data_IF_347531107290
#
_entry.id   IF_347531107290
#
_cell.length_a   1.000
_cell.length_b   1.000
_cell.length_c   1.000
_cell.angle_alpha   90.00
_cell.angle_beta   90.00
_cell.angle_gamma   90.00
#
_symmetry.space_group_name_H-M   'P 1'
#
loop_
_entity.id
_entity.type
_entity.pdbx_description
1 polymer ?
#
# COMPACT_ATOMS: atom_id res chain seq x y z
N UNK A 1 38.59 -17.15 -6.01
CA UNK A 1 37.08 -17.83 -5.60
C UNK A 1 36.40 -16.59 -4.73
N UNK A 2 35.46 -16.02 -5.46
CA UNK A 2 34.53 -14.60 -4.83
C UNK A 2 33.69 -15.59 -4.18
N UNK A 3 33.30 -15.56 -2.90
CA UNK A 3 32.33 -15.82 -2.54
C UNK A 3 31.03 -14.77 -2.32
N UNK A 4 29.99 -15.12 -3.42
CA UNK A 4 29.01 -14.13 -3.36
C UNK A 4 27.76 -14.53 -2.74
N UNK A 5 27.58 -13.36 -0.99
CA UNK A 5 26.69 -14.14 -0.55
C UNK A 5 25.38 -13.43 -0.27
N UNK A 6 24.63 -14.69 -0.56
CA UNK A 6 23.42 -14.93 -1.47
C UNK A 6 22.68 -14.19 0.16
N UNK A 7 22.21 -13.05 -0.51
CA UNK A 7 20.91 -12.12 0.30
C UNK A 7 19.77 -12.78 0.22
N UNK A 8 19.27 -13.36 1.17
CA UNK A 8 17.48 -13.88 1.24
C UNK A 8 16.81 -12.50 0.47
N UNK A 9 15.84 -13.18 -0.54
CA UNK A 9 14.88 -12.64 -1.11
C UNK A 9 13.81 -11.68 0.53
N UNK A 10 13.92 -10.43 0.88
CA UNK A 10 13.28 -9.33 1.52
C UNK A 10 12.05 -10.28 1.37
N UNK A 11 11.17 -10.01 2.38
CA UNK A 11 9.85 -11.06 2.40
C UNK A 11 8.79 -9.41 1.82
N UNK A 12 7.66 -10.16 1.25
CA UNK A 12 6.78 -8.99 0.62
C UNK A 12 5.40 -8.04 1.47
N UNK A 13 6.30 -8.69 2.83
CA UNK A 13 5.45 -8.02 3.74
C UNK A 13 6.43 -6.91 4.84
N UNK A 14 7.47 -7.04 4.23
CA UNK A 14 8.64 -5.88 4.80
C UNK A 14 8.55 -5.41 3.63
N UNK A 15 8.63 -5.31 2.26
CA UNK A 15 8.47 -4.38 1.09
C UNK A 15 6.76 -3.33 1.07
N UNK A 16 6.06 -4.01 1.79
CA UNK A 16 4.99 -3.29 1.96
C UNK A 16 5.30 -2.24 2.75
N UNK A 17 5.77 -3.08 4.37
CA UNK A 17 5.53 -1.78 5.42
C UNK A 17 7.06 -0.54 4.92
N UNK A 18 7.85 -1.31 4.11
CA UNK A 18 8.82 0.21 3.97
C UNK A 18 8.08 1.11 2.83
N UNK A 19 7.54 0.68 1.90
CA UNK A 19 6.55 1.32 1.08
C UNK A 19 5.77 2.38 1.90
N UNK A 20 4.83 1.35 2.84
CA UNK A 20 3.81 2.49 3.53
C UNK A 20 4.95 3.47 4.13
N UNK A 21 5.86 2.81 5.15
CA UNK A 21 6.85 4.19 6.01
C UNK A 21 7.20 5.04 4.67
N UNK A 22 7.67 4.94 3.76
CA UNK A 22 8.15 5.94 2.59
C UNK A 22 7.39 6.33 2.28
N UNK A 23 5.76 6.19 2.15
CA UNK A 23 4.77 7.32 1.58
C UNK A 23 4.44 8.00 2.51
N UNK A 24 4.48 7.74 4.10
CA UNK A 24 4.40 8.52 5.35
C UNK A 24 5.42 9.17 5.88
N UNK A 25 6.16 9.01 4.98
CA UNK A 25 7.73 9.83 5.26
C UNK A 25 7.77 11.06 4.17
N UNK A 26 7.32 10.53 2.93
CA UNK A 26 7.25 11.57 1.82
C UNK A 26 6.03 12.39 1.28
N UNK A 27 5.01 11.68 1.63
CA UNK A 27 3.51 12.84 1.34
C UNK A 27 2.88 12.74 2.59
N UNK A 28 3.23 12.20 3.68
CA UNK A 28 2.99 12.57 5.16
C UNK A 28 1.22 12.15 5.22
N UNK A 29 0.42 11.50 4.43
CA UNK A 29 -0.91 11.45 4.67
C UNK A 29 -0.88 9.92 3.89
N UNK A 30 -2.07 9.21 4.65
CA UNK A 30 -2.83 7.61 3.76
C UNK A 30 -4.34 8.20 3.35
N UNK A 31 -4.62 7.55 2.55
CA UNK A 31 -6.56 7.76 2.36
C UNK A 31 -7.35 6.02 2.94
N UNK A 32 -7.99 6.09 3.70
CA UNK A 32 -8.76 4.89 3.27
C UNK A 32 -10.15 5.78 2.46
N UNK A 33 -11.28 4.83 2.97
CA UNK A 33 -12.56 4.91 2.45
C UNK A 33 -13.58 4.93 3.56
N UNK A 34 -14.39 5.64 4.45
CA UNK A 34 -15.04 6.01 5.57
C UNK A 34 -16.76 6.26 5.23
N UNK A 35 -17.28 5.58 5.90
CA UNK A 35 -18.92 6.07 5.89
C UNK A 35 -19.52 5.08 7.36
N UNK A 36 -20.19 5.74 8.19
CA UNK A 36 -20.09 5.50 9.49
C UNK A 36 -18.56 4.33 9.75
N UNK A 37 -17.78 4.13 9.28
CA UNK A 37 -17.04 3.06 9.94
C UNK A 37 -15.93 2.44 8.60
N UNK A 38 -14.76 2.28 8.83
CA UNK A 38 -13.41 1.94 8.00
C UNK A 38 -13.94 0.92 6.74
N UNK A 39 -13.77 1.04 5.32
CA UNK A 39 -14.30 0.01 4.64
C UNK A 39 -13.25 -0.57 4.77
N UNK A 40 -14.16 -2.25 4.99
CA UNK A 40 -13.50 -3.46 4.84
C UNK A 40 -13.54 -4.16 3.71
N UNK A 41 -12.71 -5.10 3.00
CA UNK A 41 -13.14 -5.67 2.30
C UNK A 41 -12.92 -7.39 2.74
N UNK A 42 -13.55 -8.01 2.55
CA UNK A 42 -13.72 -9.38 3.21
C UNK A 42 -13.34 -10.68 1.98
N UNK A 43 -13.00 -11.01 2.09
CA UNK A 43 -12.32 -12.11 1.48
C UNK A 43 -12.34 -13.27 1.91
N UNK A 44 -12.21 -14.55 0.98
CA UNK A 44 -12.55 -15.99 1.72
C UNK A 44 -11.84 -16.35 3.29
N UNK A 45 -10.82 -16.13 3.07
CA UNK A 45 -9.42 -16.26 4.40
C UNK A 45 -8.99 -14.76 5.27
N UNK A 46 -9.49 -13.90 4.48
CA UNK A 46 -9.21 -12.93 5.31
C UNK A 46 -9.77 -11.58 4.86
N UNK A 47 -9.42 -10.69 6.04
CA UNK A 47 -10.42 -9.19 5.92
C UNK A 47 -9.35 -8.21 5.72
N UNK A 48 -9.81 -7.06 4.56
CA UNK A 48 -8.23 -6.34 3.86
C UNK A 48 -8.69 -4.66 4.32
N UNK A 49 -8.32 -4.29 4.81
CA UNK A 49 -8.19 -2.61 4.90
C UNK A 49 -7.68 -2.20 3.23
N UNK A 50 -8.25 -1.62 2.76
CA UNK A 50 -7.80 -0.88 1.36
C UNK A 50 -7.37 0.63 1.81
N UNK A 51 -6.10 1.02 1.63
CA UNK A 51 -5.97 2.55 1.49
C UNK A 51 -5.34 2.62 0.19
N UNK A 52 -5.05 3.64 0.27
CA UNK A 52 -5.00 4.87 -1.11
C UNK A 52 -3.12 5.98 -0.31
N UNK A 53 -2.61 6.18 -1.77
CA UNK A 53 -1.53 7.71 -1.46
C UNK A 53 -2.03 8.69 -2.07
N UNK A 54 -3.55 8.70 -2.46
CA UNK A 54 -4.10 9.99 -2.87
C UNK A 54 -5.70 9.66 -2.89
N UNK A 55 -6.48 10.88 -2.75
CA UNK A 55 -7.59 10.98 -2.48
C UNK A 55 -8.46 10.63 -3.64
N UNK A 56 -7.67 11.07 -4.70
CA UNK A 56 -8.57 11.18 -6.39
C UNK A 56 -8.50 9.71 -6.85
N UNK A 57 -7.73 8.50 -6.37
CA UNK A 57 -7.87 7.16 -6.57
C UNK A 57 -8.81 6.66 -5.62
N UNK A 58 -9.01 6.98 -4.07
CA UNK A 58 -9.63 6.39 -3.72
C UNK A 58 -11.12 6.83 -4.06
N UNK A 59 -11.16 8.00 -4.55
CA UNK A 59 -13.10 8.62 -4.70
C UNK A 59 -12.98 7.73 -6.09
N UNK A 60 -12.11 7.20 -7.05
CA UNK A 60 -12.27 6.93 -8.44
C UNK A 60 -12.68 5.55 -7.83
N UNK A 61 -12.13 4.58 -7.40
CA UNK A 61 -12.46 2.83 -6.88
C UNK A 61 -13.63 3.24 -5.86
N UNK A 62 -14.05 4.20 -5.07
CA UNK A 62 -15.39 3.85 -4.36
C UNK A 62 -16.78 4.37 -5.16
N UNK A 63 -16.76 5.29 -6.49
CA UNK A 63 -17.40 5.35 -7.43
C UNK A 63 -18.35 4.43 -7.79
N UNK A 64 -17.13 3.62 -7.96
CA UNK A 64 -17.29 2.29 -8.70
C UNK A 64 -17.70 0.82 -8.11
N UNK A 65 -17.42 0.91 -6.89
CA UNK A 65 -17.26 -0.24 -5.41
C UNK A 65 -17.77 -0.07 -4.40
N UNK A 66 -17.70 1.34 -3.83
CA UNK A 66 -18.32 1.36 -2.93
C UNK A 66 -18.90 2.52 -3.17
N UNK A 67 -20.11 3.47 -3.48
CA UNK A 67 -20.59 4.56 -3.62
C UNK A 67 -21.04 5.24 -2.62
N UNK A 68 -21.09 4.71 -1.78
CA UNK A 68 -21.83 5.35 -0.36
C UNK A 68 -20.38 6.02 0.64
N UNK A 69 -19.57 5.52 0.10
CA UNK A 69 -17.64 5.23 1.14
C UNK A 69 -17.01 6.91 0.72
N UNK A 70 -16.61 7.73 1.08
CA UNK A 70 -15.73 8.57 0.81
C UNK A 70 -14.32 8.55 1.60
N UNK A 71 -13.72 9.14 0.56
CA UNK A 71 -12.33 9.43 0.82
C UNK A 71 -11.87 10.17 1.50
N UNK A 72 -11.24 9.76 3.11
CA UNK A 72 -10.58 10.32 4.12
C UNK A 72 -9.40 9.88 4.31
N UNK A 73 -8.96 11.09 4.88
CA UNK A 73 -7.25 11.61 5.47
C UNK A 73 -6.84 10.68 6.70
N UNK A 74 -6.07 9.55 6.93
CA UNK A 74 -5.42 9.28 7.70
C UNK A 74 -3.67 9.72 7.81
N UNK A 75 -3.81 10.04 8.99
CA UNK A 75 -2.50 11.02 9.65
C UNK A 75 -1.72 9.79 10.17
N UNK A 76 -0.43 10.13 9.88
CA UNK A 76 0.97 9.26 10.95
C UNK A 76 0.29 8.68 11.89
N UNK A 77 -0.26 10.14 12.96
CA UNK A 77 -0.32 9.75 13.96
C UNK A 77 -1.56 9.14 14.23
N UNK A 78 -2.30 9.32 13.42
CA UNK A 78 -3.53 8.30 13.35
C UNK A 78 -3.32 6.67 13.19
N UNK A 79 -2.54 7.23 12.20
CA UNK A 79 -2.74 5.51 11.49
C UNK A 79 -1.96 4.83 12.77
N UNK A 80 -0.85 4.89 13.18
CA UNK A 80 0.10 4.58 14.29
C UNK A 80 -0.41 4.33 15.43
N UNK A 81 -1.14 5.12 15.66
CA UNK A 81 -1.66 5.11 17.87
C UNK A 81 -3.14 4.76 17.57
N UNK A 82 -3.95 4.76 16.41
CA UNK A 82 -5.43 4.13 16.34
C UNK A 82 -5.66 3.17 15.57
N UNK A 83 -5.35 3.21 14.46
CA UNK A 83 -5.48 2.26 13.11
C UNK A 83 -4.62 1.22 13.26
N UNK A 84 -3.51 1.14 13.27
CA UNK A 84 -2.60 -0.13 13.27
C UNK A 84 -2.75 -0.78 14.32
N UNK A 85 -2.90 -0.30 15.64
CA UNK A 85 -3.51 -1.01 16.79
C UNK A 85 -4.57 -2.42 16.13
N UNK A 86 -5.30 -1.42 15.81
CA UNK A 86 -6.67 -2.23 15.49
C UNK A 86 -6.83 -2.87 14.40
N UNK A 87 -6.78 -2.90 13.09
CA UNK A 87 -6.30 -3.52 12.66
C UNK A 87 -5.15 -4.99 12.89
N UNK A 88 -4.30 -4.74 13.83
CA UNK A 88 -3.80 -6.05 14.26
C UNK A 88 -4.66 -6.89 15.68
N UNK A 89 -5.42 -5.91 16.13
CA UNK A 89 -6.40 -6.49 16.53
C UNK A 89 -7.44 -7.97 16.21
N UNK A 90 -7.96 -7.34 14.99
CA UNK A 90 -9.13 -7.48 14.33
C UNK A 90 -8.41 -8.25 12.89
N UNK A 91 -7.31 -8.86 12.95
CA UNK A 91 -6.27 -9.58 12.13
C UNK A 91 -7.08 -9.27 10.38
N UNK A 92 -6.95 -7.74 10.76
CA UNK A 92 -7.35 -7.44 8.95
C UNK A 92 -5.70 -6.66 8.46
N UNK A 93 -5.50 -7.50 7.58
CA UNK A 93 -4.18 -6.68 6.32
C UNK A 93 -4.44 -5.44 5.62
N UNK A 94 -3.87 -4.65 5.93
CA UNK A 94 -3.60 -3.53 5.28
C UNK A 94 -3.29 -3.66 3.43
N UNK A 95 -3.94 -3.10 2.62
CA UNK A 95 -3.48 -3.26 1.29
C UNK A 95 -3.38 -2.30 0.53
N UNK A 96 -2.68 -1.57 -0.08
CA UNK A 96 -2.30 -0.41 -1.40
C UNK A 96 -3.30 -0.71 -2.22
N UNK A 97 -4.24 0.05 -2.56
CA UNK A 97 -5.41 0.12 -4.18
C UNK A 97 -4.90 1.24 -4.91
N UNK A 98 -5.23 1.23 -6.03
CA UNK A 98 -5.55 2.14 -6.89
C UNK A 98 -6.96 2.62 -7.37
N UNK A 99 -7.28 2.94 -8.45
CA UNK A 99 -8.41 3.70 -8.89
C UNK A 99 -9.19 2.77 -9.74
N UNK A 100 -8.62 1.54 -10.41
CA UNK A 100 -9.20 0.83 -11.22
C UNK A 100 -9.28 -0.65 -10.85
N UNK A 101 -8.15 -1.41 -10.08
CA UNK A 101 -8.14 -2.84 -10.08
C UNK A 101 -6.63 -2.82 -9.34
N UNK A 102 -7.02 -3.71 -7.86
CA UNK A 102 -6.02 -3.89 -7.08
C UNK A 102 -4.87 -4.03 -7.89
N UNK A 103 -3.59 -3.60 -8.07
CA UNK A 103 -2.17 -4.18 -7.84
C UNK A 103 -1.15 -3.36 -7.43
N UNK A 104 -0.56 -3.74 -6.78
CA UNK A 104 1.01 -4.05 -6.83
C UNK A 104 1.85 -5.02 -6.20
N UNK A 105 1.37 -6.36 -7.21
CA UNK A 105 2.05 -7.32 -7.16
C UNK A 105 3.05 -7.21 -8.74
N UNK A 106 4.50 -7.06 -8.14
CA UNK A 106 5.44 -7.40 -9.42
C UNK A 106 5.75 -8.55 -9.46
N UNK A 107 6.15 -9.29 -10.41
CA UNK A 107 6.89 -10.34 -10.48
C UNK A 107 8.91 -9.87 -10.14
N UNK A 108 9.70 -10.61 -9.86
CA UNK A 108 10.60 -10.77 -9.77
C UNK A 108 11.51 -9.94 -10.57
N UNK A 109 11.38 -10.58 -11.95
CA UNK A 109 11.73 -9.65 -13.51
C UNK A 109 11.55 -8.09 -13.30
N UNK A 110 10.12 -7.95 -13.40
CA UNK A 110 9.33 -6.65 -13.22
C UNK A 110 10.26 -5.74 -11.93
N UNK A 111 10.19 -6.41 -10.78
CA UNK A 111 11.28 -5.77 -9.84
C UNK A 111 12.76 -5.05 -10.85
N UNK A 112 13.30 -6.17 -10.90
CA UNK A 112 14.66 -5.90 -11.51
C UNK A 112 14.77 -4.84 -12.83
N UNK A 113 13.52 -4.28 -13.83
CA UNK A 113 13.83 -3.93 -14.53
C UNK A 113 13.15 -2.13 -14.35
N UNK A 114 12.62 -2.28 -12.95
CA UNK A 114 11.63 -1.03 -13.00
C UNK A 114 13.22 -0.25 -11.45
N UNK A 115 13.35 -1.03 -10.98
CA UNK A 115 14.20 -0.66 -9.86
C UNK A 115 15.88 -0.40 -9.88
N UNK A 116 16.06 -1.94 -10.79
CA UNK A 116 17.81 -0.94 -11.14
C UNK A 116 18.01 -1.22 -12.78
N UNK A 117 17.22 -1.09 -13.71
CA UNK A 117 17.72 -0.64 -15.27
C UNK A 117 17.52 0.43 -15.24
N UNK A 118 18.26 1.91 -14.34
CA UNK A 118 18.21 3.05 -14.52
C UNK A 118 19.01 3.28 -16.22
N UNK A 119 19.29 2.76 -17.37
CA UNK A 119 19.43 3.32 -18.14
C UNK A 119 20.19 4.78 -17.80
N UNK A 120 21.48 4.64 -17.72
CA UNK A 120 21.62 6.24 -17.63
C UNK A 120 20.97 7.15 -18.82
N UNK A 121 20.36 8.20 -17.95
CA UNK A 121 19.87 9.89 -18.46
C UNK A 121 21.56 10.51 -18.27
N UNK A 122 22.93 9.90 -19.38
CA UNK A 122 23.17 10.89 -19.64
C UNK A 122 22.43 12.05 -19.86
N UNK A 123 22.73 13.51 -19.11
CA UNK A 123 22.47 14.68 -19.60
C UNK A 123 23.84 14.95 -20.19
N UNK A 124 24.24 14.93 -21.51
CA UNK A 124 25.04 15.53 -22.01
C UNK A 124 24.97 16.72 -22.85
#
# INVERSE_FOLDING_TARGET
MKTFTQFQPVSKQLILQVSILKTMMYCGVLWGLFNEGWAIKTEPDQNIFPFWLNAVQANQYAKVHWPNYRPRKITPQDFQEALLPTLTRFKIIPALFNASRCKFRLSTQQMHHFFFNSRQIRFA
#
